data_IF_554751984707
#
_entry.id   IF_554751984707
#
_cell.length_a   1.000
_cell.length_b   1.000
_cell.length_c   1.000
_cell.angle_alpha   90.00
_cell.angle_beta   90.00
_cell.angle_gamma   90.00
#
_symmetry.space_group_name_H-M   'P 1'
#
loop_
_entity.id
_entity.type
_entity.pdbx_description
1 polymer ?
#
# COMPACT_ATOMS: atom_id res chain seq x y z
N UNK A 1 -17.58 -21.07 8.59
CA UNK A 1 -17.39 -19.56 8.02
C UNK A 1 -15.78 -19.23 8.62
N UNK A 2 -14.98 -19.74 8.05
CA UNK A 2 -13.60 -19.81 8.53
C UNK A 2 -12.63 -19.87 7.23
N UNK A 3 -13.05 -19.72 5.82
CA UNK A 3 -12.01 -20.19 4.74
C UNK A 3 -12.53 -18.57 3.71
N UNK A 4 -13.34 -17.51 4.15
CA UNK A 4 -13.71 -16.59 3.76
C UNK A 4 -12.02 -15.14 3.70
N UNK A 5 -11.40 -15.26 5.42
CA UNK A 5 -10.21 -14.58 5.37
C UNK A 5 -9.28 -15.07 4.53
N UNK A 6 -8.90 -16.40 4.24
CA UNK A 6 -7.88 -16.64 3.48
C UNK A 6 -8.08 -16.31 2.18
N UNK A 7 -8.84 -15.52 1.84
CA UNK A 7 -9.10 -14.68 -0.11
C UNK A 7 -8.76 -13.61 0.23
N UNK A 8 -8.27 -12.76 1.64
CA UNK A 8 -8.62 -11.65 1.45
C UNK A 8 -7.15 -11.09 0.99
N UNK A 9 -6.32 -11.84 0.87
CA UNK A 9 -4.37 -11.75 0.63
C UNK A 9 -3.88 -12.23 -0.70
N UNK A 10 -5.01 -12.74 -1.53
CA UNK A 10 -4.57 -12.81 -2.72
C UNK A 10 -5.52 -11.80 -4.09
N UNK A 11 -4.62 -11.05 -4.10
CA UNK A 11 -4.96 -9.78 -5.07
C UNK A 11 -4.99 -10.87 -6.59
N UNK A 12 -5.05 -10.04 -7.35
CA UNK A 12 -5.34 -10.72 -9.30
C UNK A 12 -5.11 -9.45 -9.61
N UNK A 13 -4.69 -9.49 -10.83
CA UNK A 13 -4.24 -8.50 -11.68
C UNK A 13 -5.32 -9.20 -13.08
N UNK A 14 -6.30 -8.47 -13.68
CA UNK A 14 -6.82 -8.88 -14.79
C UNK A 14 -6.28 -8.24 -16.28
N UNK A 15 -5.87 -8.89 -17.22
CA UNK A 15 -5.12 -8.38 -18.49
C UNK A 15 -5.65 -8.50 -19.54
N UNK A 16 -6.50 -9.36 -19.64
CA UNK A 16 -7.64 -9.66 -20.41
C UNK A 16 -8.95 -10.32 -20.16
N UNK A 17 -9.87 -10.71 -20.61
CA UNK A 17 -11.11 -11.42 -20.92
C UNK A 17 -11.05 -13.20 -20.12
N UNK A 18 -9.85 -13.36 -20.48
CA UNK A 18 -9.45 -14.83 -20.68
C UNK A 18 -8.03 -14.60 -19.34
N UNK A 19 -7.11 -13.85 -18.89
CA UNK A 19 -6.01 -13.71 -19.01
C UNK A 19 -6.10 -12.95 -16.91
N UNK A 20 -5.83 -13.78 -15.91
CA UNK A 20 -6.08 -13.41 -14.73
C UNK A 20 -4.60 -13.85 -14.13
N UNK A 21 -3.51 -12.89 -13.98
CA UNK A 21 -1.66 -12.96 -13.05
C UNK A 21 -2.10 -12.81 -11.61
N UNK A 22 -1.72 -13.70 -10.84
CA UNK A 22 -1.02 -13.54 -9.62
C UNK A 22 -0.23 -12.15 -9.52
N UNK A 23 -0.30 -11.47 -8.81
CA UNK A 23 0.78 -10.82 -8.12
C UNK A 23 1.87 -10.94 -7.74
N UNK A 24 2.75 -10.88 -7.79
CA UNK A 24 4.04 -10.54 -6.74
C UNK A 24 3.87 -9.50 -5.19
N UNK A 25 4.02 -10.13 -4.56
CA UNK A 25 4.40 -8.71 -3.28
C UNK A 25 5.32 -7.85 -3.47
N UNK A 26 5.34 -6.86 -3.26
CA UNK A 26 6.11 -5.80 -3.22
C UNK A 26 7.16 -6.26 -2.05
N UNK A 27 8.35 -5.85 -2.70
CA UNK A 27 9.46 -5.91 -1.70
C UNK A 27 9.82 -4.22 -0.97
N UNK A 28 10.50 -4.56 0.10
CA UNK A 28 10.55 -2.98 0.81
C UNK A 28 11.25 -2.06 -0.28
N UNK A 29 12.46 -2.22 -0.89
CA UNK A 29 13.14 -1.74 -1.68
C UNK A 29 12.37 -1.14 -2.95
N UNK A 30 10.89 -1.92 -3.61
CA UNK A 30 10.03 -1.62 -4.53
C UNK A 30 9.28 -0.58 -3.98
N UNK A 31 9.02 -0.78 -2.52
CA UNK A 31 8.14 0.34 -1.90
C UNK A 31 8.97 1.64 -1.25
N UNK A 32 9.90 1.14 -0.96
CA UNK A 32 11.13 2.56 -0.69
C UNK A 32 11.12 3.64 -2.17
N UNK A 33 11.02 2.90 -3.48
CA UNK A 33 11.26 3.78 -4.48
C UNK A 33 10.19 5.07 -4.02
N UNK A 34 9.44 4.83 -3.79
CA UNK A 34 8.45 6.50 -3.10
C UNK A 34 8.59 6.71 -2.02
N UNK A 35 8.03 5.86 -1.11
CA UNK A 35 7.85 6.31 0.91
C UNK A 35 9.06 6.28 0.77
N UNK A 36 9.11 6.67 2.25
CA UNK A 36 10.58 7.09 3.12
C UNK A 36 11.11 5.81 4.18
N UNK A 37 12.11 5.43 3.91
CA UNK A 37 12.78 4.09 4.68
C UNK A 37 12.35 4.08 6.07
N UNK A 38 11.77 5.51 6.66
CA UNK A 38 11.09 5.99 8.34
C UNK A 38 10.02 5.60 8.22
N UNK A 39 9.11 5.97 7.08
CA UNK A 39 7.64 5.40 7.30
C UNK A 39 7.44 3.93 6.85
N UNK A 40 7.92 3.53 5.83
CA UNK A 40 7.62 2.00 6.16
C UNK A 40 8.36 1.08 7.16
N UNK A 41 9.53 1.28 7.85
CA UNK A 41 9.93 1.03 9.16
C UNK A 41 8.68 1.12 10.17
N UNK A 42 8.13 2.77 10.40
CA UNK A 42 7.35 2.74 11.15
C UNK A 42 5.90 1.86 10.73
N UNK A 43 5.44 2.09 9.62
CA UNK A 43 4.28 1.27 9.15
C UNK A 43 4.12 -0.25 9.71
N UNK A 44 5.74 -0.85 9.35
CA UNK A 44 5.59 -2.48 9.28
C UNK A 44 5.65 -2.47 11.22
N UNK A 45 6.07 -1.82 11.90
CA UNK A 45 5.85 -2.09 12.90
C UNK A 45 4.69 -1.68 13.63
N UNK A 46 3.80 -0.80 13.42
CA UNK A 46 2.47 -0.56 13.85
C UNK A 46 2.11 -1.71 13.71
N UNK A 47 1.77 -2.00 12.20
CA UNK A 47 1.02 -3.38 11.75
C UNK A 47 1.22 -4.66 12.42
N UNK A 48 2.30 -4.64 13.29
CA UNK A 48 2.66 -6.07 13.75
C UNK A 48 1.51 -6.18 14.88
N UNK A 49 0.70 -5.65 15.67
CA UNK A 49 0.07 -5.49 16.70
C UNK A 49 -1.26 -4.51 16.47
N UNK A 50 -1.38 -4.01 15.29
CA UNK A 50 -2.62 -2.99 14.61
C UNK A 50 -2.75 -1.52 16.08
N UNK A 51 -1.34 -1.27 16.08
CA UNK A 51 -1.38 -0.41 17.39
C UNK A 51 -1.79 1.10 16.67
N UNK A 52 -2.82 1.65 16.84
CA UNK A 52 -3.03 2.95 16.38
C UNK A 52 -2.82 4.18 17.04
N UNK A 53 -2.07 3.50 18.58
CA UNK A 53 -1.54 4.59 19.76
C UNK A 53 -0.73 5.41 19.80
N UNK A 54 0.23 4.50 18.80
CA UNK A 54 1.40 5.48 18.89
C UNK A 54 1.47 6.47 18.24
N UNK A 55 2.02 7.46 19.36
CA UNK A 55 2.16 8.85 19.08
C UNK A 55 2.46 9.49 18.09
N UNK A 56 3.77 8.53 17.14
CA UNK A 56 4.51 9.25 16.30
C UNK A 56 3.38 9.11 14.99
N UNK A 57 2.33 7.85 14.72
CA UNK A 57 1.83 7.51 13.48
C UNK A 57 1.07 8.73 13.18
N UNK A 58 0.61 9.69 13.89
CA UNK A 58 0.33 11.20 13.30
C UNK A 58 1.35 11.88 12.61
N UNK A 59 2.81 12.00 12.46
CA UNK A 59 3.66 12.49 11.78
C UNK A 59 3.72 11.80 10.33
N UNK A 60 3.14 10.14 10.38
CA UNK A 60 3.18 9.91 9.09
C UNK A 60 1.77 9.66 8.55
N UNK A 61 0.64 10.40 8.99
CA UNK A 61 -0.54 10.89 8.63
C UNK A 61 -1.33 9.62 8.68
N UNK A 62 -0.88 8.64 9.63
CA UNK A 62 -2.01 7.27 10.16
C UNK A 62 -2.42 7.99 11.39
N UNK A 63 -3.83 7.23 11.63
CA UNK A 63 -4.75 7.74 12.68
C UNK A 63 -6.05 7.78 12.36
N UNK A 64 -6.91 8.68 13.15
CA UNK A 64 -8.58 8.42 12.45
C UNK A 64 -8.85 8.10 10.99
N UNK A 65 -8.37 9.25 10.34
CA UNK A 65 -8.37 8.75 8.96
C UNK A 65 -8.14 7.84 7.99
N UNK A 66 -7.16 7.37 9.15
CA UNK A 66 -6.15 6.17 7.68
C UNK A 66 -5.78 5.40 9.17
N UNK A 67 -6.92 4.34 9.49
CA UNK A 67 -6.54 3.65 10.53
C UNK A 67 -5.57 2.07 10.29
N UNK A 68 -4.91 1.96 10.70
CA UNK A 68 -3.24 0.71 11.03
C UNK A 68 -4.10 -0.49 11.69
N UNK A 69 -4.52 -1.57 10.97
CA UNK A 69 -4.73 -2.90 11.61
C UNK A 69 -3.62 -3.64 11.36
N UNK A 70 -3.61 -4.66 12.36
CA UNK A 70 -3.26 -6.00 12.29
C UNK A 70 -2.53 -6.66 10.67
N UNK A 71 -1.52 -6.79 9.92
CA UNK A 71 -1.26 -7.23 9.03
C UNK A 71 -1.45 -5.97 7.75
N UNK A 72 -1.87 -4.58 7.87
CA UNK A 72 -1.88 -3.19 7.18
C UNK A 72 -0.67 -3.68 6.42
N UNK A 73 0.36 -3.46 6.95
CA UNK A 73 2.00 -3.45 5.51
C UNK A 73 2.05 -4.67 4.51
N UNK A 74 1.64 -5.87 4.79
CA UNK A 74 1.71 -6.81 4.11
C UNK A 74 0.08 -6.55 3.27
N UNK A 75 -0.13 -5.86 3.76
CA UNK A 75 -1.65 -5.33 2.41
C UNK A 75 -0.67 -4.51 1.75
N UNK A 76 -0.80 -3.44 2.22
CA UNK A 76 0.08 -2.27 1.08
C UNK A 76 1.27 -2.85 0.21
N UNK A 77 1.97 -3.70 0.75
CA UNK A 77 2.46 -4.36 -0.04
C UNK A 77 2.20 -4.99 -1.04
N UNK A 78 0.99 -5.86 -0.89
CA UNK A 78 0.78 -6.88 -2.13
C UNK A 78 -0.33 -6.08 -3.31
N UNK A 79 -0.38 -4.76 -2.72
CA UNK A 79 -1.77 -3.53 -3.17
C UNK A 79 -0.30 -3.01 -4.15
N UNK A 80 0.81 -2.98 -3.68
CA UNK A 80 1.65 -2.25 -4.58
C UNK A 80 2.67 -3.10 -5.62
N UNK A 81 2.42 -3.94 -4.86
CA UNK A 81 2.80 -5.54 -5.85
C UNK A 81 2.29 -5.94 -6.97
N UNK A 82 0.77 -5.50 -7.10
CA UNK A 82 -0.65 -5.88 -8.35
C UNK A 82 -0.33 -4.62 -8.79
N UNK A 83 0.32 -3.43 -8.56
CA UNK A 83 -0.04 -2.29 -9.67
C UNK A 83 1.45 -2.28 -10.60
N UNK A 84 2.46 -2.69 -9.66
CA UNK A 84 3.80 -3.53 -10.19
C UNK A 84 3.61 -4.18 -11.23
N UNK A 85 3.13 -5.32 -10.92
CA UNK A 85 2.90 -6.49 -12.27
C UNK A 85 1.84 -6.55 -12.80
N UNK A 86 0.94 -5.18 -12.79
CA UNK A 86 -0.15 -4.77 -14.10
C UNK A 86 0.93 -4.07 -15.04
N UNK A 87 1.45 -3.18 -14.68
CA UNK A 87 2.54 -2.55 -15.42
C UNK A 87 3.64 -3.35 -16.05
N UNK A 88 4.15 -4.34 -15.32
CA UNK A 88 4.80 -5.25 -15.95
C UNK A 88 4.15 -5.74 -17.20
N UNK A 89 2.67 -6.20 -17.50
CA UNK A 89 1.84 -7.11 -17.76
C UNK A 89 1.95 -6.18 -19.37
N UNK A 90 1.91 -4.77 -19.14
CA UNK A 90 1.89 -3.79 -20.13
C UNK A 90 3.23 -3.15 -20.68
N UNK A 91 4.16 -3.51 -20.27
CA UNK A 91 5.72 -3.62 -20.45
C UNK A 91 5.93 -4.43 -21.22
N UNK A 92 5.32 -5.83 -21.23
CA UNK A 92 5.95 -7.36 -21.55
C UNK A 92 4.86 -7.43 -22.66
N UNK A 93 4.34 -6.33 -22.97
CA UNK A 93 2.81 -6.63 -24.45
C UNK A 93 2.16 -7.81 -23.89
N UNK A 94 1.61 -8.35 -22.95
CA UNK A 94 1.20 -9.50 -22.62
C UNK A 94 -0.77 -9.09 -22.59
N UNK A 95 -0.94 -7.77 -22.48
CA UNK A 95 -2.72 -7.00 -22.81
C UNK A 95 -2.07 -5.60 -23.34
N UNK A 96 -2.98 -4.94 -23.90
CA UNK A 96 -3.41 -3.83 -24.10
C UNK A 96 -3.63 -2.81 -22.78
N UNK A 97 -4.95 -3.16 -22.04
CA UNK A 97 -5.11 -2.74 -20.55
C UNK A 97 -5.16 -3.68 -19.50
N UNK A 98 -4.46 -3.25 -18.54
CA UNK A 98 -4.24 -4.37 -17.15
C UNK A 98 -5.30 -3.49 -15.96
N UNK A 99 -5.75 -4.36 -15.19
CA UNK A 99 -6.64 -3.81 -13.88
C UNK A 99 -6.64 -4.52 -12.67
N UNK A 100 -5.94 -3.28 -11.88
CA UNK A 100 -5.73 -3.77 -10.47
C UNK A 100 -7.05 -2.91 -9.56
N UNK A 101 -8.05 -4.11 -9.58
CA UNK A 101 -9.05 -2.88 -8.78
C UNK A 101 -8.50 -2.88 -7.05
N UNK A 102 -7.59 -2.80 -6.34
CA UNK A 102 -7.27 -2.90 -5.03
C UNK A 102 -6.27 -1.96 -5.23
N UNK A 103 -5.81 -1.12 -6.21
CA UNK A 103 -4.91 -0.08 -6.10
C UNK A 103 -5.85 1.43 -6.44
N UNK A 104 -4.85 2.27 -6.93
CA UNK A 104 -5.47 3.76 -6.75
C UNK A 104 -5.78 4.28 -5.37
N UNK A 105 -4.52 4.35 -4.32
CA UNK A 105 -4.67 4.81 -3.33
C UNK A 105 -4.01 6.47 -3.37
N UNK A 106 -4.45 6.88 -4.26
CA UNK A 106 -3.50 8.28 -4.34
C UNK A 106 -3.28 9.04 -3.04
N UNK A 107 -4.33 9.29 -2.39
CA UNK A 107 -3.99 10.22 -1.47
C UNK A 107 -2.71 9.90 -0.66
N UNK A 108 -1.76 8.47 -0.99
CA UNK A 108 -0.73 8.71 -0.11
C UNK A 108 0.86 9.76 -0.33
N UNK A 109 1.06 10.12 0.53
CA UNK A 109 1.97 10.75 0.22
C UNK A 109 3.34 10.23 0.85
N UNK A 110 4.45 10.57 0.30
CA UNK A 110 6.12 10.43 0.94
C UNK A 110 6.57 9.85 1.83
N UNK A 111 5.75 10.85 2.77
CA UNK A 111 6.06 11.21 4.23
C UNK A 111 4.70 11.96 4.67
N UNK A 112 3.62 11.47 5.69
CA UNK A 112 3.19 12.89 6.04
C UNK A 112 3.08 13.48 7.64
N UNK A 113 4.64 14.25 7.78
CA UNK A 113 4.31 14.76 8.54
C UNK A 113 3.21 16.05 8.67
N UNK A 114 2.19 16.13 9.48
CA UNK A 114 1.22 17.08 9.90
C UNK A 114 1.58 17.90 10.69
N UNK A 115 2.27 19.25 9.83
CA UNK A 115 2.32 20.47 10.12
C UNK A 115 2.35 21.12 9.38
N UNK A 116 1.58 22.07 8.72
CA UNK A 116 1.30 23.05 7.85
C UNK A 116 0.11 23.89 8.66
N UNK A 117 0.70 24.14 10.07
CA UNK A 117 0.37 24.93 11.08
C UNK A 117 1.20 26.10 10.80
N UNK A 118 0.12 27.28 10.52
CA UNK A 118 1.40 28.86 9.66
C UNK A 118 2.34 29.37 10.58
N UNK A 119 3.12 29.46 10.29
CA UNK A 119 3.96 31.12 10.68
C UNK A 119 3.55 32.14 9.36
N UNK A 120 2.47 32.48 9.14
CA UNK A 120 2.48 33.98 8.90
C UNK A 120 2.84 34.53 10.08
N UNK A 121 4.01 35.41 10.05
CA UNK A 121 4.76 36.49 10.83
C UNK A 121 5.11 35.63 12.27
N UNK A 122 6.49 35.64 11.84
CA UNK A 122 7.85 36.21 13.16
C UNK A 122 9.41 36.12 12.27
#
# INVERSE_FOLDING_TARGET
MTTELQCATTLWVVVNQENVVKPHVATIEEMAKFNTDAYLEHLHKISQDGDNDVPQSGDFGLGYDCPVVEGFYDYAAAVDGATLTATQCLLDKRGEVTINWSGGWHHAKKEDRGRTRGNADE
#
